data_IF_512111084064
#
_entry.id   IF_512111084064
#
_cell.length_a   1.000
_cell.length_b   1.000
_cell.length_c   1.000
_cell.angle_alpha   90.00
_cell.angle_beta   90.00
_cell.angle_gamma   90.00
#
_symmetry.space_group_name_H-M   'P 1'
#
loop_
_entity.id
_entity.type
_entity.pdbx_description
1 polymer ?
#
# COMPACT_ATOMS: atom_id res chain seq x y z
N UNK A 1 -7.58 19.62 -32.63
CA UNK A 1 -7.34 20.70 -31.44
C UNK A 1 -6.80 21.77 -32.10
N UNK A 2 -7.05 23.39 -31.10
CA UNK A 2 -6.18 24.28 -32.20
C UNK A 2 -4.54 24.29 -31.46
N UNK A 3 -3.94 25.14 -31.97
CA UNK A 3 -2.64 24.60 -31.85
C UNK A 3 -2.57 25.58 -30.32
N UNK A 4 -3.17 26.40 -29.73
CA UNK A 4 -3.90 27.35 -28.40
C UNK A 4 -4.11 26.20 -27.84
N UNK A 5 -5.16 25.24 -27.87
CA UNK A 5 -5.54 24.31 -26.76
C UNK A 5 -4.12 23.22 -26.30
N UNK A 6 -3.30 22.99 -27.94
CA UNK A 6 -2.56 22.12 -27.78
C UNK A 6 -1.21 22.80 -26.87
N UNK A 7 -1.14 24.05 -27.04
CA UNK A 7 0.24 24.90 -25.94
C UNK A 7 -0.32 24.57 -24.29
N UNK A 8 -1.68 25.15 -24.68
CA UNK A 8 -2.32 25.28 -23.16
C UNK A 8 -2.27 23.92 -22.60
N UNK A 9 -2.48 22.95 -23.10
CA UNK A 9 -2.41 21.08 -22.51
C UNK A 9 -1.08 21.26 -22.38
N UNK A 10 -0.31 21.04 -23.15
CA UNK A 10 1.27 20.47 -23.06
C UNK A 10 1.84 22.12 -21.88
N UNK A 11 1.34 22.95 -21.75
CA UNK A 11 1.92 23.64 -20.44
C UNK A 11 1.15 23.50 -18.82
N UNK A 12 0.36 22.86 -18.60
CA UNK A 12 -0.79 22.06 -17.60
C UNK A 12 0.06 20.94 -17.48
N UNK A 13 0.17 20.07 -18.20
CA UNK A 13 1.15 18.85 -18.26
C UNK A 13 2.30 18.65 -17.83
N UNK A 14 3.16 19.86 -18.16
CA UNK A 14 4.63 20.41 -17.97
C UNK A 14 4.73 21.35 -16.28
N UNK A 15 3.77 21.67 -15.68
CA UNK A 15 3.87 22.87 -14.78
C UNK A 15 4.37 21.51 -13.72
N UNK A 16 5.21 22.29 -12.57
CA UNK A 16 5.51 21.52 -11.02
C UNK A 16 4.44 20.40 -10.89
N UNK A 17 3.95 20.86 -10.45
CA UNK A 17 2.62 20.02 -9.60
C UNK A 17 1.21 20.62 -10.70
N UNK A 18 0.30 19.53 -11.10
CA UNK A 18 -0.78 19.90 -11.76
C UNK A 18 -1.77 20.29 -10.72
N UNK A 19 -2.60 21.41 -11.37
CA UNK A 19 -3.82 22.28 -10.36
C UNK A 19 -4.48 21.92 -9.59
N UNK A 20 -5.02 20.75 -10.16
CA UNK A 20 -5.92 19.48 -9.02
C UNK A 20 -5.39 18.92 -8.22
N UNK A 21 -4.07 19.00 -8.39
CA UNK A 21 -3.03 17.79 -7.37
C UNK A 21 -3.02 19.28 -6.32
N UNK A 22 -2.59 20.01 -6.50
CA UNK A 22 -2.07 21.29 -5.88
C UNK A 22 -3.44 21.64 -4.84
N UNK A 23 -4.60 21.96 -5.37
CA UNK A 23 -5.79 22.46 -4.70
C UNK A 23 -6.12 21.29 -3.43
N UNK A 24 -6.27 20.04 -4.21
CA UNK A 24 -6.31 18.64 -3.35
C UNK A 24 -4.97 18.57 -2.01
N UNK A 25 -3.81 19.04 -2.31
CA UNK A 25 -2.98 18.29 -1.32
C UNK A 25 -3.34 20.42 -0.40
N UNK A 26 -3.77 21.14 -0.65
CA UNK A 26 -3.88 22.39 -0.15
C UNK A 26 -5.04 21.98 1.04
N UNK A 27 -5.80 21.08 0.24
CA UNK A 27 -7.14 20.89 0.81
C UNK A 27 -6.54 19.89 2.24
N UNK A 28 -5.66 18.82 1.99
CA UNK A 28 -5.19 17.49 2.80
C UNK A 28 -4.47 18.50 4.06
N UNK A 29 -3.51 19.09 3.55
CA UNK A 29 -2.47 20.16 4.77
C UNK A 29 -3.32 20.96 5.67
N UNK A 30 -4.08 21.32 5.31
CA UNK A 30 -5.45 22.52 6.21
C UNK A 30 -6.54 21.47 7.39
N UNK A 31 -6.29 20.21 6.51
CA UNK A 31 -7.42 19.52 7.00
C UNK A 31 -6.27 18.10 8.35
N UNK A 32 -5.15 18.53 8.12
CA UNK A 32 -4.06 18.03 9.69
C UNK A 32 -4.82 18.15 10.47
N UNK A 33 -4.39 17.73 11.40
CA UNK A 33 -4.26 17.78 13.13
C UNK A 33 -3.14 18.66 13.40
N UNK A 34 -2.73 19.83 14.48
CA UNK A 34 -1.60 20.33 14.47
C UNK A 34 -0.74 19.72 14.65
N UNK A 35 -0.52 18.80 15.39
CA UNK A 35 0.36 17.69 15.87
C UNK A 35 1.04 16.84 14.38
N UNK A 36 0.28 16.99 13.53
CA UNK A 36 0.40 16.25 12.07
C UNK A 36 1.34 17.09 10.78
N UNK A 37 1.12 18.52 11.29
CA UNK A 37 1.60 19.60 10.67
C UNK A 37 3.29 20.10 10.54
N UNK A 38 3.72 19.06 10.87
CA UNK A 38 5.46 19.15 10.98
C UNK A 38 6.34 20.02 9.28
N UNK A 39 7.78 20.21 9.64
CA UNK A 39 7.95 20.52 8.52
C UNK A 39 8.42 19.42 7.54
N UNK A 40 8.57 18.11 8.15
CA UNK A 40 8.88 16.48 7.31
C UNK A 40 7.39 15.96 6.80
N UNK A 41 6.16 16.64 7.28
CA UNK A 41 5.08 16.19 6.68
C UNK A 41 4.71 15.94 4.84
N UNK A 42 4.58 14.74 4.91
CA UNK A 42 4.53 14.40 2.97
C UNK A 42 3.27 14.26 2.92
N UNK A 43 2.06 14.36 3.61
CA UNK A 43 0.38 14.55 3.46
C UNK A 43 0.29 16.23 3.47
N UNK A 44 -0.25 16.46 2.15
CA UNK A 44 -0.73 17.85 1.71
C UNK A 44 0.16 18.38 1.11
N UNK A 45 1.39 17.89 1.16
CA UNK A 45 2.87 18.99 0.11
C UNK A 45 2.87 17.75 -0.87
N UNK A 46 3.20 16.28 -0.82
CA UNK A 46 3.80 15.84 -2.03
C UNK A 46 2.58 14.19 -2.37
N UNK A 47 2.13 14.35 -1.18
CA UNK A 47 1.40 13.03 -1.58
C UNK A 47 -0.58 14.02 -0.94
N UNK A 48 -1.68 13.19 -1.46
CA UNK A 48 -2.30 13.73 -0.50
C UNK A 48 -3.04 12.25 0.40
N UNK A 49 -2.39 11.14 -0.01
CA UNK A 49 -2.66 9.87 0.37
C UNK A 49 -2.24 8.95 -0.13
N UNK A 50 -2.37 7.39 0.36
CA UNK A 50 -2.93 6.26 -0.35
C UNK A 50 -4.07 6.41 -0.45
N UNK A 51 -4.47 5.01 -0.94
CA UNK A 51 -5.53 4.99 -1.87
C UNK A 51 -5.84 3.16 -1.64
N UNK A 52 -7.37 3.09 -1.65
CA UNK A 52 -7.33 1.72 -1.48
C UNK A 52 -9.15 1.52 -2.07
N UNK A 53 -9.13 0.55 -2.74
CA UNK A 53 -10.53 -0.35 -3.07
C UNK A 53 -10.87 -0.86 -1.91
N UNK A 54 -12.46 -0.85 -1.69
CA UNK A 54 -13.76 -1.40 -0.77
C UNK A 54 -14.57 -2.19 -1.12
N UNK A 55 -15.50 -3.10 -0.69
CA UNK A 55 -16.69 -3.75 -1.64
C UNK A 55 -16.28 -4.03 -2.85
N UNK A 56 -15.60 -4.53 -3.47
CA UNK A 56 -14.87 -5.07 -4.67
C UNK A 56 -15.09 -6.48 -4.63
N UNK A 57 -14.41 -7.22 -3.72
CA UNK A 57 -14.29 -8.30 -3.44
C UNK A 57 -13.77 -8.96 -2.06
N UNK A 58 -14.39 -9.64 -1.14
CA UNK A 58 -14.19 -9.55 0.37
C UNK A 58 -13.78 -10.67 0.41
N UNK A 59 -14.06 -11.87 -0.46
CA UNK A 59 -13.52 -13.23 0.00
C UNK A 59 -11.99 -13.28 -0.34
N UNK A 60 -11.82 -14.31 0.74
CA UNK A 60 -10.37 -14.94 1.27
C UNK A 60 -10.68 -16.19 1.12
N UNK A 61 -9.55 -17.14 0.99
CA UNK A 61 -9.09 -18.44 0.84
C UNK A 61 -8.55 -19.08 2.38
N UNK A 62 -7.80 -17.93 2.96
CA UNK A 62 -7.11 -18.32 4.37
C UNK A 62 -8.58 -17.72 5.60
N UNK A 63 -7.62 -18.66 6.58
CA UNK A 63 -8.15 -18.34 8.46
C UNK A 63 -7.35 -17.62 8.98
N UNK A 64 -6.94 -16.61 8.85
CA UNK A 64 -5.51 -15.52 9.06
C UNK A 64 -5.86 -15.39 10.66
N UNK A 65 -5.16 -15.23 11.48
CA UNK A 65 -5.60 -14.93 13.07
C UNK A 65 -4.24 -13.27 13.60
N UNK A 66 -4.88 -12.35 13.63
CA UNK A 66 -5.94 -11.37 13.35
C UNK A 66 -5.91 -10.89 11.74
N UNK A 67 -7.28 -10.52 11.51
CA UNK A 67 -7.46 -10.78 10.42
C UNK A 67 -8.95 -9.22 10.17
N UNK A 68 -9.05 -8.30 9.56
CA UNK A 68 -10.16 -7.23 9.33
C UNK A 68 -11.30 -7.81 8.91
N UNK A 69 -11.08 -8.91 8.07
CA UNK A 69 -12.09 -10.02 7.34
C UNK A 69 -13.44 -9.58 7.98
N UNK A 70 -14.89 -9.56 8.02
CA UNK A 70 -16.10 -10.16 8.72
C UNK A 70 -16.42 -11.54 8.84
N UNK A 71 -16.92 -11.82 9.70
CA UNK A 71 -17.81 -13.28 9.17
C UNK A 71 -18.47 -13.85 8.25
N UNK A 72 -18.94 -12.70 7.32
CA UNK A 72 -19.42 -12.09 6.25
C UNK A 72 -19.04 -12.45 4.78
N UNK A 73 -17.28 -12.19 4.74
CA UNK A 73 -16.63 -11.44 3.76
C UNK A 73 -16.62 -12.80 2.84
N UNK A 74 -16.34 -13.83 3.20
CA UNK A 74 -15.71 -15.17 2.89
C UNK A 74 -17.36 -15.99 2.12
N UNK A 75 -18.65 -15.27 2.44
CA UNK A 75 -20.08 -15.36 1.98
C UNK A 75 -20.10 -14.86 0.76
N UNK A 76 -19.47 -14.18 0.19
CA UNK A 76 -19.02 -12.70 -0.78
C UNK A 76 -19.12 -13.90 -2.40
N UNK A 77 -19.87 -14.03 -3.13
CA UNK A 77 -19.24 -14.36 -4.38
C UNK A 77 -18.28 -13.54 -4.77
N UNK A 78 -16.81 -13.94 -5.51
CA UNK A 78 -16.19 -13.27 -6.24
C UNK A 78 -16.25 -12.78 -7.69
N UNK A 79 -16.67 -11.45 -8.35
CA UNK A 79 -17.27 -11.13 -9.05
C UNK A 79 -16.55 -10.58 -9.88
N UNK A 80 -15.72 -10.39 -10.96
CA UNK A 80 -15.34 -9.66 -11.66
C UNK A 80 -15.77 -8.56 -12.82
N UNK A 81 -17.12 -8.52 -13.29
CA UNK A 81 -17.71 -7.32 -13.25
C UNK A 81 -18.33 -6.66 -12.30
N UNK A 82 -18.49 -6.67 -11.16
CA UNK A 82 -19.11 -6.06 -10.11
C UNK A 82 -17.61 -5.50 -9.67
N UNK A 83 -16.75 -5.88 -9.64
CA UNK A 83 -15.11 -5.56 -9.14
C UNK A 83 -14.42 -4.42 -10.24
N UNK A 84 -14.79 -4.60 -11.32
CA UNK A 84 -14.16 -3.48 -12.48
C UNK A 84 -15.13 -2.44 -12.28
N UNK A 85 -16.67 -2.53 -12.16
CA UNK A 85 -17.69 -1.50 -12.14
C UNK A 85 -17.01 -0.71 -10.96
N UNK A 86 -16.78 -1.13 -9.86
CA UNK A 86 -17.19 -0.68 -8.43
C UNK A 86 -15.25 0.19 -8.50
N UNK A 87 -14.64 -0.06 -8.84
CA UNK A 87 -13.11 0.16 -9.32
C UNK A 87 -12.94 1.39 -10.28
N UNK A 88 -14.17 1.31 -10.73
CA UNK A 88 -14.18 2.27 -12.00
C UNK A 88 -14.90 3.61 -10.74
N UNK A 89 -15.96 3.53 -10.31
CA UNK A 89 -16.36 4.65 -9.61
C UNK A 89 -15.50 4.87 -8.99
N UNK A 90 -14.39 4.29 -7.89
CA UNK A 90 -13.96 5.15 -6.54
C UNK A 90 -12.63 5.49 -7.20
N UNK A 91 -12.47 5.24 -8.17
CA UNK A 91 -11.29 5.34 -8.80
C UNK A 91 -11.67 7.09 -9.66
N UNK A 92 -12.32 7.34 -9.99
CA UNK A 92 -13.41 8.37 -10.63
C UNK A 92 -13.05 9.14 -9.67
N UNK A 93 -14.26 8.68 -8.72
CA UNK A 93 -14.14 9.93 -7.28
C UNK A 93 -12.74 9.94 -6.67
N UNK A 94 -12.21 9.28 -6.52
CA UNK A 94 -10.63 9.31 -5.92
C UNK A 94 -9.88 10.91 -6.72
N UNK A 95 -10.52 10.51 -8.30
CA UNK A 95 -9.26 11.26 -9.18
C UNK A 95 -9.88 12.46 -9.26
N UNK A 96 -10.86 13.19 -8.83
CA UNK A 96 -11.71 14.26 -8.66
C UNK A 96 -11.45 15.03 -7.12
N UNK A 97 -10.95 14.25 -6.60
CA UNK A 97 -11.02 14.83 -4.42
C UNK A 97 -9.62 14.39 -4.25
N UNK A 98 -8.61 13.68 -5.27
CA UNK A 98 -7.28 13.77 -4.52
C UNK A 98 -6.38 14.18 -5.71
N UNK A 99 -7.15 14.23 -6.93
CA UNK A 99 -6.02 14.74 -8.03
C UNK A 99 -5.00 13.64 -8.68
N UNK A 100 -4.26 13.92 -9.43
CA UNK A 100 -2.96 13.20 -10.16
C UNK A 100 -2.07 12.21 -9.49
N UNK A 101 -1.78 11.22 -9.91
CA UNK A 101 -0.53 10.23 -9.10
C UNK A 101 -0.91 10.19 -7.43
N UNK A 102 -1.52 9.68 -7.64
CA UNK A 102 -2.07 8.64 -5.91
C UNK A 102 -1.14 6.92 -6.32
N UNK A 103 -0.91 6.74 -5.58
CA UNK A 103 -1.19 4.76 -4.89
C UNK A 103 -2.09 4.61 -4.93
N UNK A 104 -2.19 3.12 -5.34
CA UNK A 104 -3.98 2.77 -5.12
C UNK A 104 -3.90 1.23 -4.41
N UNK A 105 -4.15 1.00 -3.37
CA UNK A 105 -4.46 -0.73 -3.22
C UNK A 105 -5.29 -1.47 -4.22
N UNK A 106 -5.14 -2.34 -4.55
CA UNK A 106 -6.28 -3.00 -5.06
C UNK A 106 -6.66 -4.42 -3.88
N UNK A 107 -7.70 -3.97 -3.08
CA UNK A 107 -8.14 -4.84 -1.86
C UNK A 107 -8.91 -4.81 -1.67
N UNK A 108 -9.64 -5.84 -0.45
CA UNK A 108 -10.68 -6.20 -0.05
C UNK A 108 -10.65 -7.70 0.43
N UNK A 109 -10.38 -8.57 -0.19
CA UNK A 109 -10.06 -10.13 0.16
C UNK A 109 -8.80 -10.30 -0.11
N UNK A 110 -8.79 -11.85 -1.07
CA UNK A 110 -7.73 -12.12 -1.74
C UNK A 110 -7.73 -12.05 -3.44
N UNK A 111 -7.18 -10.85 -4.10
CA UNK A 111 -6.58 -10.77 -5.57
C UNK A 111 -6.79 -12.02 -6.34
N UNK A 112 -6.16 -12.82 -5.73
CA UNK A 112 -5.80 -14.49 -6.58
C UNK A 112 -6.89 -14.93 -7.20
N UNK A 113 -7.76 -14.91 -6.27
CA UNK A 113 -9.46 -15.81 -6.36
C UNK A 113 -10.11 -14.55 -7.32
N UNK A 114 -10.09 -13.29 -8.11
CA UNK A 114 -10.34 -12.84 -9.28
C UNK A 114 -9.64 -13.78 -10.22
N UNK A 115 -10.75 -14.04 -11.31
CA UNK A 115 -9.90 -14.32 -13.08
C UNK A 115 -8.95 -13.54 -13.21
N UNK A 116 -7.64 -14.02 -13.84
CA UNK A 116 -6.27 -13.09 -14.07
C UNK A 116 -6.85 -12.08 -15.21
N UNK A 117 -8.03 -12.01 -15.87
CA UNK A 117 -8.50 -11.06 -17.06
C UNK A 117 -9.01 -10.14 -15.93
N UNK A 118 -9.70 -10.55 -15.37
CA UNK A 118 -10.37 -9.42 -14.38
C UNK A 118 -9.87 -8.63 -13.52
N UNK A 119 -8.75 -8.91 -12.91
CA UNK A 119 -7.62 -8.83 -12.64
C UNK A 119 -6.86 -7.78 -13.62
N UNK A 120 -6.29 -8.23 -14.37
CA UNK A 120 -5.32 -7.17 -15.19
C UNK A 120 -6.68 -6.18 -15.68
N UNK A 121 -7.64 -6.51 -16.07
CA UNK A 121 -8.84 -5.36 -15.93
C UNK A 121 -8.92 -4.58 -15.10
N UNK A 122 -9.05 -4.34 -13.73
CA UNK A 122 -8.78 -4.20 -12.55
C UNK A 122 -7.40 -2.32 -12.44
N UNK A 123 -6.43 -3.47 -12.78
CA UNK A 123 -5.35 -3.00 -13.15
C UNK A 123 -5.17 -1.72 -14.06
N UNK A 124 -5.57 -2.20 -15.03
CA UNK A 124 -5.99 -0.94 -16.21
C UNK A 124 -6.74 -0.28 -15.78
N UNK A 125 -7.59 -0.26 -15.72
CA UNK A 125 -9.05 0.66 -14.43
C UNK A 125 -8.06 1.89 -14.02
N UNK A 126 -7.54 1.55 -13.03
CA UNK A 126 -6.83 1.96 -11.72
C UNK A 126 -5.96 2.99 -12.85
N UNK A 127 -4.90 2.47 -13.46
CA UNK A 127 -3.55 2.95 -14.85
C UNK A 127 -4.57 4.37 -15.19
N UNK A 128 -5.81 4.11 -16.11
CA UNK A 128 -6.37 4.85 -16.60
C UNK A 128 -6.90 6.15 -15.69
N UNK A 129 -7.14 6.10 -14.75
CA UNK A 129 -7.40 6.98 -14.10
C UNK A 129 -6.47 7.29 -13.21
N UNK A 130 -4.94 7.47 -13.78
CA UNK A 130 -3.95 7.86 -12.80
C UNK A 130 -2.92 7.72 -11.81
N UNK A 131 -3.46 6.11 -11.38
CA UNK A 131 -3.23 5.35 -10.02
C UNK A 131 -1.32 4.88 -10.34
N UNK A 132 -0.85 4.54 -9.52
CA UNK A 132 -0.19 3.35 -9.52
C UNK A 132 -0.93 2.00 -8.79
N UNK A 133 -1.35 1.13 -9.17
CA UNK A 133 -1.95 0.11 -8.70
C UNK A 133 -1.30 -0.85 -8.23
N UNK A 134 -1.28 -1.08 -6.65
CA UNK A 134 -0.69 -2.18 -5.96
C UNK A 134 -1.65 -3.54 -5.87
N UNK A 135 -1.31 -4.60 -6.04
CA UNK A 135 -2.35 -5.92 -6.02
C UNK A 135 -2.14 -6.02 -4.67
N UNK A 136 -3.13 -6.32 -3.66
CA UNK A 136 -2.41 -7.24 -1.87
C UNK A 136 -3.15 -8.67 -2.61
N UNK A 137 -2.16 -9.14 -1.85
CA UNK A 137 -2.61 -11.03 -2.26
C UNK A 137 -1.70 -11.61 -1.02
N UNK A 138 -2.32 -12.65 -0.26
CA UNK A 138 -1.40 -13.58 0.22
C UNK A 138 -0.57 -14.40 0.11
N UNK A 139 0.09 -14.55 -1.70
CA UNK A 139 0.93 -14.94 -2.34
C UNK A 139 0.92 -16.37 -2.60
N UNK A 140 -0.06 -16.93 -2.66
CA UNK A 140 -0.64 -18.58 -2.77
C UNK A 140 -0.98 -18.78 -4.25
N UNK A 141 -0.43 -18.17 -5.23
CA UNK A 141 -0.82 -18.72 -6.34
C UNK A 141 0.46 -18.78 -7.38
N UNK A 142 0.18 -19.66 -8.10
CA UNK A 142 1.60 -19.98 -9.19
C UNK A 142 1.89 -19.36 -10.21
N UNK A 143 3.20 -19.34 -11.30
CA UNK A 143 3.43 -18.68 -12.09
C UNK A 143 2.35 -18.37 -13.38
N UNK A 144 1.76 -19.24 -13.76
CA UNK A 144 0.67 -19.11 -14.50
C UNK A 144 -0.25 -18.32 -14.71
N UNK A 145 -0.61 -18.28 -13.16
CA UNK A 145 -1.78 -16.76 -12.83
C UNK A 145 -1.26 -15.95 -13.06
N UNK A 146 0.22 -15.28 -12.67
CA UNK A 146 0.75 -14.29 -13.04
C UNK A 146 0.98 -13.84 -14.38
N UNK A 147 1.35 -15.34 -14.64
CA UNK A 147 1.87 -14.34 -16.29
C UNK A 147 0.56 -14.26 -17.19
N UNK A 148 -1.01 -15.13 -16.94
CA UNK A 148 -2.02 -14.59 -17.11
C UNK A 148 -2.52 -13.28 -17.11
N UNK A 149 -2.33 -12.77 -15.85
CA UNK A 149 -2.24 -10.92 -15.83
C UNK A 149 -1.15 -9.83 -16.35
N UNK A 150 0.01 -10.51 -16.51
CA UNK A 150 0.45 -9.78 -17.05
C UNK A 150 0.97 -10.07 -18.72
N UNK A 151 0.66 -10.83 -18.96
CA UNK A 151 0.62 -11.26 -20.44
C UNK A 151 -0.64 -11.52 -21.86
N UNK A 152 -0.72 -10.64 -22.85
CA UNK A 152 -2.48 -10.60 -23.26
C UNK A 152 -1.94 -12.30 -24.41
N UNK A 153 -3.43 -12.76 -25.04
CA UNK A 153 -3.58 -14.19 -26.10
C UNK A 153 -2.16 -13.76 -27.02
N UNK A 154 -1.51 -12.38 -27.13
CA UNK A 154 -0.78 -12.41 -28.55
C UNK A 154 0.70 -12.55 -27.65
N UNK A 155 1.02 -12.56 -26.71
CA UNK A 155 2.27 -12.93 -25.62
C UNK A 155 2.75 -11.70 -25.40
N UNK A 156 2.22 -10.41 -25.53
CA UNK A 156 2.72 -9.06 -25.13
C UNK A 156 2.52 -8.70 -24.07
N UNK A 157 3.67 -7.72 -23.49
CA UNK A 157 3.44 -7.60 -21.69
C UNK A 157 1.89 -6.60 -22.03
N UNK A 158 0.93 -6.78 -21.19
CA UNK A 158 0.18 -6.12 -20.63
C UNK A 158 0.52 -4.77 -20.45
N UNK A 159 1.31 -4.52 -19.14
CA UNK A 159 2.17 -3.59 -19.19
C UNK A 159 3.59 -3.72 -18.80
N UNK A 160 4.07 -2.43 -18.57
CA UNK A 160 5.31 -2.12 -18.59
C UNK A 160 6.06 -2.47 -17.15
N UNK A 161 5.41 -2.90 -16.27
CA UNK A 161 5.85 -2.98 -14.68
C UNK A 161 4.16 -3.67 -14.08
N UNK A 162 4.40 -4.40 -12.61
CA UNK A 162 3.38 -4.85 -11.85
C UNK A 162 3.87 -4.41 -10.49
N UNK A 163 2.90 -4.05 -9.73
CA UNK A 163 3.65 -4.32 -8.19
C UNK A 163 2.49 -4.81 -7.08
N UNK A 164 3.08 -5.62 -6.37
CA UNK A 164 2.32 -6.75 -5.53
C UNK A 164 2.78 -6.24 -3.86
N UNK A 165 1.95 -5.96 -2.94
CA UNK A 165 1.28 -6.28 -1.68
C UNK A 165 1.72 -7.84 -1.24
N UNK A 166 2.69 -8.49 -0.70
CA UNK A 166 2.56 -10.17 -0.25
C UNK A 166 2.42 -9.67 1.37
N UNK A 167 1.09 -10.24 1.74
CA UNK A 167 1.29 -10.38 3.43
C UNK A 167 1.53 -11.92 3.24
N UNK A 168 2.69 -12.25 4.49
CA UNK A 168 3.37 -13.35 4.47
C UNK A 168 3.50 -13.39 6.16
N UNK A 169 3.06 -14.18 7.14
CA UNK A 169 3.55 -14.36 8.26
C UNK A 169 2.68 -15.88 8.95
N UNK A 170 3.15 -15.97 10.50
CA UNK A 170 2.84 -17.20 10.95
C UNK A 170 1.33 -17.28 11.33
N UNK A 171 0.57 -16.04 11.45
CA UNK A 171 -1.00 -15.84 11.44
C UNK A 171 -1.64 -15.98 10.29
N UNK A 172 -1.30 -16.22 9.00
CA UNK A 172 -2.09 -16.69 7.92
C UNK A 172 -1.88 -18.44 7.82
N UNK A 173 -3.30 -18.73 8.16
CA UNK A 173 -3.85 -20.17 7.91
C UNK A 173 -4.33 -20.86 6.81
N UNK A 174 -3.40 -21.47 6.02
CA UNK A 174 -4.49 -22.22 4.64
C UNK A 174 -3.13 -22.41 3.63
N UNK A 175 -1.82 -22.00 3.64
CA UNK A 175 -1.06 -21.59 2.41
C UNK A 175 -0.93 -23.44 1.77
N UNK A 176 -0.94 -23.44 0.72
CA UNK A 176 -0.38 -25.06 -0.04
C UNK A 176 1.03 -24.94 0.41
N UNK A 177 1.34 -26.29 0.66
CA UNK A 177 2.34 -26.39 1.58
C UNK A 177 2.83 -26.45 3.13
N UNK A 178 2.26 -25.70 3.31
CA UNK A 178 2.21 -25.28 5.06
C UNK A 178 0.57 -24.32 5.42
N UNK A 179 0.08 -25.41 5.86
CA UNK A 179 -1.01 -25.40 6.18
C UNK A 179 -1.46 -24.32 7.42
N UNK A 180 -0.54 -24.74 8.66
CA UNK A 180 -0.18 -23.87 10.00
C UNK A 180 1.46 -23.58 10.24
N UNK A 181 1.86 -22.62 9.41
CA UNK A 181 3.65 -22.64 10.17
C UNK A 181 3.42 -22.05 12.00
N UNK A 182 4.60 -22.50 11.88
CA UNK A 182 4.80 -22.27 13.29
C UNK A 182 5.58 -21.62 13.97
N UNK A 183 6.23 -20.59 12.75
CA UNK A 183 7.30 -20.13 12.81
C UNK A 183 7.43 -19.11 11.32
N UNK A 184 8.37 -18.13 11.47
CA UNK A 184 8.37 -17.12 10.41
C UNK A 184 9.33 -17.29 9.12
N UNK A 185 10.53 -18.53 10.26
CA UNK A 185 11.28 -19.36 9.22
C UNK A 185 10.82 -20.10 8.79
N UNK A 186 9.87 -20.65 8.77
CA UNK A 186 9.24 -21.83 7.99
C UNK A 186 8.47 -20.97 6.69
N UNK A 187 8.16 -20.12 6.52
CA UNK A 187 7.32 -19.14 5.68
C UNK A 187 8.79 -18.39 4.42
N UNK A 188 10.83 -18.55 4.32
CA UNK A 188 10.99 -18.14 3.96
C UNK A 188 11.30 -18.65 2.68
N UNK A 189 11.32 -19.96 2.49
CA UNK A 189 10.39 -20.50 1.08
C UNK A 189 9.91 -19.84 0.49
N UNK A 190 8.87 -19.94 0.86
CA UNK A 190 7.42 -19.18 0.20
C UNK A 190 7.44 -17.93 -0.59
N UNK A 191 8.25 -16.98 0.34
CA UNK A 191 8.88 -15.37 0.47
C UNK A 191 10.08 -15.25 -1.33
N UNK A 192 10.63 -16.23 -1.13
CA UNK A 192 11.40 -16.59 -2.06
C UNK A 192 10.94 -16.75 -3.66
N UNK A 193 10.41 -17.92 -3.16
CA UNK A 193 9.00 -18.23 -4.80
C UNK A 193 8.41 -17.55 -4.82
N UNK A 194 7.63 -16.38 -3.96
CA UNK A 194 7.03 -15.35 -4.57
C UNK A 194 7.68 -14.62 -5.45
N UNK A 195 8.90 -13.97 -4.84
CA UNK A 195 10.14 -12.92 -5.36
C UNK A 195 10.88 -13.76 -6.88
N UNK A 196 10.95 -14.70 -6.70
CA UNK A 196 11.50 -15.46 -8.03
C UNK A 196 10.27 -15.76 -9.10
N UNK A 197 8.89 -15.35 -8.47
CA UNK A 197 7.98 -15.63 -9.57
C UNK A 197 8.33 -14.04 -10.93
N UNK A 198 8.00 -13.12 -10.19
CA UNK A 198 8.47 -12.20 -10.56
C UNK A 198 9.99 -11.77 -11.00
N UNK A 199 10.93 -12.16 -10.67
CA UNK A 199 12.36 -12.33 -11.53
C UNK A 199 12.34 -13.19 -12.76
N UNK A 200 11.48 -14.49 -12.65
CA UNK A 200 11.34 -15.22 -13.97
C UNK A 200 10.46 -14.24 -15.05
N UNK A 201 9.24 -13.60 -14.55
CA UNK A 201 8.18 -12.85 -15.54
C UNK A 201 9.18 -11.57 -16.17
N UNK A 202 9.84 -11.04 -15.06
CA UNK A 202 11.44 -9.96 -15.73
C UNK A 202 11.82 -10.44 -16.99
N UNK A 203 12.65 -11.61 -16.66
CA UNK A 203 13.07 -12.47 -17.81
C UNK A 203 13.07 -12.74 -18.60
N UNK A 204 11.79 -13.51 -18.54
CA UNK A 204 11.11 -14.04 -19.75
C UNK A 204 10.27 -13.07 -20.70
N UNK A 205 9.90 -12.25 -20.16
CA UNK A 205 8.77 -10.78 -20.54
C UNK A 205 9.07 -10.16 -20.21
N UNK A 206 9.95 -9.56 -19.77
CA UNK A 206 10.60 -8.21 -19.59
C UNK A 206 9.80 -7.16 -18.60
N UNK A 207 8.50 -7.85 -18.21
CA UNK A 207 8.09 -7.04 -17.05
C UNK A 207 8.62 -6.82 -15.91
N UNK A 208 8.68 -5.89 -15.35
CA UNK A 208 9.39 -5.19 -14.21
C UNK A 208 8.85 -5.25 -12.86
N UNK A 209 8.77 -5.29 -11.64
CA UNK A 209 8.15 -5.66 -10.42
C UNK A 209 8.06 -4.64 -9.28
N UNK A 210 7.80 -4.13 -8.39
CA UNK A 210 7.58 -3.44 -7.45
C UNK A 210 6.89 -4.48 -6.21
N UNK A 211 7.73 -5.22 -5.22
CA UNK A 211 6.98 -6.02 -4.69
C UNK A 211 7.46 -5.42 -2.75
N UNK A 212 6.24 -5.64 -2.52
CA UNK A 212 6.38 -5.58 -0.81
C UNK A 212 5.89 -6.20 0.01
N UNK A 213 6.38 -6.67 1.13
CA UNK A 213 6.80 -7.38 1.60
C UNK A 213 5.86 -6.68 3.46
N UNK A 214 4.86 -7.55 3.42
CA UNK A 214 3.90 -7.49 4.63
C UNK A 214 3.30 -8.38 5.53
N UNK A 215 3.99 -7.95 7.24
CA UNK A 215 3.56 -8.80 8.08
C UNK A 215 2.50 -7.95 8.98
N UNK A 216 1.91 -8.75 9.80
CA UNK A 216 1.23 -8.68 10.68
C UNK A 216 2.16 -9.30 11.82
N UNK A 217 2.45 -8.69 12.98
CA UNK A 217 3.63 -8.67 13.89
C UNK A 217 2.34 -8.81 15.05
N UNK A 218 2.83 -10.08 15.75
CA UNK A 218 1.85 -10.72 17.18
C UNK A 218 2.87 -10.53 18.09
N UNK A 219 2.88 -10.77 19.80
CA UNK A 219 3.16 -11.47 20.56
C UNK A 219 4.02 -12.51 20.63
N UNK A 220 3.58 -13.29 20.06
CA UNK A 220 3.96 -14.73 19.22
C UNK A 220 5.23 -14.74 18.19
N UNK A 221 5.50 -13.55 17.47
CA UNK A 221 6.15 -13.54 16.02
C UNK A 221 7.42 -12.43 16.43
N UNK A 222 6.92 -11.89 17.19
CA UNK A 222 7.48 -10.09 17.40
C UNK A 222 9.13 -10.62 17.36
N UNK A 223 9.66 -11.75 17.89
CA UNK A 223 10.89 -12.11 18.02
C UNK A 223 11.76 -12.69 16.89
N UNK A 224 10.80 -12.56 15.91
CA UNK A 224 11.41 -13.28 14.79
C UNK A 224 11.63 -12.26 13.77
N UNK A 225 11.21 -10.96 14.19
CA UNK A 225 10.68 -9.37 13.00
C UNK A 225 11.90 -9.63 12.77
N UNK A 226 13.32 -9.34 13.40
CA UNK A 226 14.75 -9.28 12.92
C UNK A 226 15.21 -10.11 11.94
N UNK A 227 15.10 -11.77 11.71
CA UNK A 227 15.58 -12.66 10.89
C UNK A 227 14.62 -12.65 10.08
N UNK A 228 13.70 -12.19 9.86
CA UNK A 228 12.55 -12.41 8.77
C UNK A 228 13.50 -10.64 7.60
N UNK A 229 13.79 -9.70 8.19
CA UNK A 229 14.09 -8.02 7.82
C UNK A 229 15.66 -9.26 7.03
N UNK A 230 16.47 -9.59 8.07
CA UNK A 230 18.22 -10.26 7.80
C UNK A 230 17.71 -11.07 6.46
N UNK A 231 16.88 -11.98 6.54
CA UNK A 231 16.62 -13.15 5.35
C UNK A 231 16.34 -12.52 4.47
N UNK A 232 15.40 -11.69 4.35
CA UNK A 232 14.40 -11.07 3.30
C UNK A 232 15.45 -10.06 2.46
N UNK A 233 16.16 -9.43 2.86
CA UNK A 233 17.21 -8.31 2.48
C UNK A 233 17.75 -8.21 1.03
N UNK A 234 18.19 -10.00 0.71
CA UNK A 234 18.32 -10.49 -0.25
C UNK A 234 17.12 -10.89 -1.49
N UNK A 235 16.55 -10.58 -0.96
CA UNK A 235 15.38 -11.42 -1.97
C UNK A 235 15.14 -10.12 -3.19
N UNK A 236 13.60 -10.16 -4.05
CA UNK A 236 13.29 -9.66 -4.67
C UNK A 236 12.52 -8.63 -4.11
N UNK A 237 12.10 -7.95 -2.80
CA UNK A 237 11.42 -7.12 -1.93
C UNK A 237 12.30 -5.68 -2.36
N UNK A 238 11.43 -4.68 -2.15
CA UNK A 238 11.48 -3.19 -2.10
C UNK A 238 10.58 -2.35 -1.20
N UNK A 239 10.47 -3.31 -0.62
CA UNK A 239 9.24 -2.55 1.08
C UNK A 239 8.93 -3.83 2.05
N UNK A 240 9.28 -3.31 3.14
CA UNK A 240 8.77 -4.39 4.31
C UNK A 240 7.93 -3.45 4.69
N UNK A 241 6.76 -3.76 5.29
CA UNK A 241 5.64 -3.15 6.05
C UNK A 241 4.86 -4.42 7.40
N UNK A 242 5.08 -3.77 8.57
CA UNK A 242 5.33 -4.51 9.61
C UNK A 242 4.01 -3.36 10.29
N UNK A 243 3.04 -4.37 10.58
CA UNK A 243 1.79 -4.34 11.04
C UNK A 243 1.30 -4.81 12.40
N UNK A 244 1.79 -4.29 13.40
CA UNK A 244 1.30 -4.54 14.82
C UNK A 244 0.08 -5.00 14.96
N UNK A 245 -0.63 -6.12 15.30
CA UNK A 245 -1.88 -6.66 15.54
C UNK A 245 -2.71 -5.27 16.50
N UNK A 246 -4.16 -4.98 15.62
CA UNK A 246 -4.91 -4.22 16.27
C UNK A 246 -6.41 -5.55 16.37
N UNK A 247 -7.14 -4.50 17.67
CA UNK A 247 -8.18 -5.32 18.24
C UNK A 247 -9.63 -5.08 16.70
N UNK A 248 -9.46 -5.50 15.08
CA UNK A 248 -9.74 -5.29 13.89
C UNK A 248 -10.79 -6.51 13.50
N UNK A 249 -11.83 -6.40 13.29
CA UNK A 249 -12.67 -7.64 12.30
C UNK A 249 -13.30 -8.46 13.51
N UNK A 250 -13.00 -9.91 13.08
CA UNK A 250 -13.87 -10.72 13.69
C UNK A 250 -13.07 -11.23 15.00
N UNK A 251 -13.77 -10.26 15.79
CA UNK A 251 -13.48 -10.60 17.28
C UNK A 251 -13.17 -12.05 18.03
N UNK A 252 -13.35 -13.21 17.48
CA UNK A 252 -13.32 -14.79 17.56
C UNK A 252 -12.23 -14.99 17.22
N UNK A 253 -11.41 -14.86 16.29
CA UNK A 253 -9.88 -14.33 15.84
C UNK A 253 -8.90 -14.19 17.02
N UNK A 254 -9.04 -13.47 17.61
CA UNK A 254 -8.25 -12.66 18.59
C UNK A 254 -7.89 -13.72 19.64
N UNK A 255 -6.62 -13.64 20.22
CA UNK A 255 -5.92 -14.35 21.58
C UNK A 255 -5.71 -12.64 22.36
N UNK A 256 -5.53 -13.09 23.81
CA UNK A 256 -4.86 -11.90 24.72
C UNK A 256 -3.50 -11.78 24.54
N UNK A 257 -2.82 -10.28 24.81
CA UNK A 257 -1.66 -9.71 25.23
C UNK A 257 -1.11 -8.77 23.75
N UNK A 258 -1.96 -8.40 22.43
CA UNK A 258 -1.99 -7.61 21.82
C UNK A 258 -1.55 -6.20 22.30
N UNK A 259 -1.63 -5.95 23.26
CA UNK A 259 -1.81 -4.41 23.85
C UNK A 259 -0.64 -3.84 24.42
N UNK A 260 0.13 -5.36 24.49
CA UNK A 260 1.73 -5.08 24.90
C UNK A 260 2.87 -4.88 23.69
N UNK A 261 2.17 -5.00 22.12
CA UNK A 261 2.96 -4.26 21.19
C UNK A 261 2.78 -2.90 21.09
N UNK A 262 4.43 -2.69 21.46
CA UNK A 262 3.94 -0.96 20.75
C UNK A 262 4.99 -1.01 19.84
N UNK A 263 5.18 0.13 18.97
CA UNK A 263 4.97 0.94 18.00
C UNK A 263 6.76 1.02 18.06
N UNK A 264 7.38 1.21 19.59
CA UNK A 264 8.98 1.06 19.99
C UNK A 264 9.13 -0.19 19.80
N UNK A 265 8.89 -1.38 20.42
CA UNK A 265 8.91 -2.59 20.11
C UNK A 265 9.00 -3.19 18.50
N UNK A 266 8.13 -3.17 17.78
CA UNK A 266 8.63 -3.68 16.80
C UNK A 266 9.22 -2.81 15.73
N UNK A 267 9.62 -1.73 15.90
CA UNK A 267 10.52 -0.50 15.27
C UNK A 267 11.64 -0.94 15.63
N UNK A 268 11.91 -1.59 17.11
CA UNK A 268 13.49 -1.91 17.31
C UNK A 268 13.60 -3.11 16.63
N UNK A 269 12.70 -4.15 16.61
CA UNK A 269 12.99 -5.41 15.86
C UNK A 269 13.57 -5.21 14.38
N UNK A 270 12.83 -4.22 13.67
CA UNK A 270 12.54 -3.85 12.21
C UNK A 270 14.48 -3.32 12.38
N UNK A 271 15.15 -2.31 13.14
CA UNK A 271 16.30 -2.12 13.17
C UNK A 271 17.62 -2.85 13.67
N UNK A 272 16.93 -3.64 14.40
CA UNK A 272 17.67 -5.13 14.49
C UNK A 272 17.93 -5.63 13.57
N UNK A 273 16.95 -6.25 12.75
CA UNK A 273 17.18 -6.68 11.52
C UNK A 273 17.99 -6.14 10.31
N UNK A 274 17.70 -4.73 10.14
CA UNK A 274 18.28 -4.21 9.36
C UNK A 274 19.77 -3.63 9.73
N UNK A 275 19.90 -4.04 11.24
CA UNK A 275 21.44 -3.45 11.27
C UNK A 275 22.02 -2.51 11.81
N UNK A 276 20.45 -1.72 11.91
CA UNK A 276 20.91 0.09 11.77
C UNK A 276 19.80 0.79 12.29
N UNK A 277 19.89 2.26 13.02
CA UNK A 277 18.89 2.87 13.05
C UNK A 277 18.61 3.22 11.56
N UNK A 278 17.09 3.31 11.83
CA UNK A 278 15.84 3.49 10.86
C UNK A 278 14.75 4.83 11.00
N UNK A 279 15.83 5.59 10.41
CA UNK A 279 15.12 7.38 11.05
C UNK A 279 13.77 7.70 10.52
N UNK A 280 12.99 7.96 11.02
CA UNK A 280 11.13 7.68 10.37
C UNK A 280 11.29 9.83 10.65
N UNK A 281 11.59 10.24 11.86
CA UNK A 281 10.84 11.65 11.61
C UNK A 281 11.26 12.74 10.78
N UNK A 282 12.36 12.74 9.87
CA UNK A 282 12.69 13.45 9.25
C UNK A 282 11.67 13.87 7.80
N UNK A 283 10.90 12.63 7.39
CA UNK A 283 9.90 12.88 6.43
C UNK A 283 8.76 12.11 7.45
N UNK A 284 7.52 12.16 7.26
CA UNK A 284 6.62 11.45 7.97
C UNK A 284 5.39 11.58 7.24
N UNK A 285 4.54 10.37 7.21
CA UNK A 285 3.19 10.62 6.22
C UNK A 285 2.25 10.43 7.37
N UNK A 286 1.49 11.13 7.52
CA UNK A 286 0.14 11.10 8.62
C UNK A 286 0.50 11.66 9.93
N UNK A 287 0.27 10.56 10.70
CA UNK A 287 0.88 10.49 12.45
C UNK A 287 1.59 9.72 12.72
N UNK A 288 2.91 10.25 13.51
CA UNK A 288 3.78 8.93 13.91
C UNK A 288 3.57 7.48 14.48
N UNK A 289 2.22 7.83 15.58
CA UNK A 289 1.53 6.94 16.14
C UNK A 289 0.93 5.63 15.41
N UNK A 290 0.93 6.42 13.95
CA UNK A 290 0.28 5.20 12.78
C UNK A 290 1.41 4.88 12.21
N UNK A 291 1.70 5.61 11.66
CA UNK A 291 3.08 5.51 10.82
C UNK A 291 4.73 5.64 10.75
N UNK A 292 5.41 5.07 10.27
CA UNK A 292 7.09 4.74 10.63
C UNK A 292 7.65 4.45 9.17
N UNK A 293 7.86 4.97 8.58
CA UNK A 293 8.73 5.06 7.14
C UNK A 293 10.07 5.49 7.24
N UNK A 294 11.01 4.72 6.90
CA UNK A 294 12.51 4.94 6.48
C UNK A 294 12.72 4.61 5.10
N UNK A 295 13.57 5.65 4.20
CA UNK A 295 13.84 5.27 3.17
C UNK A 295 14.93 5.24 3.12
N UNK A 296 15.16 4.39 2.48
CA UNK A 296 17.17 3.94 1.94
C UNK A 296 17.44 3.29 1.06
N UNK A 297 18.96 2.60 1.07
CA UNK A 297 18.99 1.65 0.31
C UNK A 297 20.40 0.88 1.28
N UNK A 298 20.14 -0.67 0.61
CA UNK A 298 21.20 -1.66 1.07
C UNK A 298 22.77 -1.47 -0.06
N UNK A 299 23.54 -0.98 0.80
CA UNK A 299 24.50 -1.23 -0.21
C UNK A 299 26.08 -2.32 0.19
N UNK A 300 25.74 -3.55 -0.13
CA UNK A 300 25.86 -5.03 0.37
C UNK A 300 25.22 -4.89 1.48
N UNK A 301 25.20 -5.66 1.73
CA UNK A 301 25.32 -6.32 3.85
C UNK A 301 24.46 -4.57 4.63
N UNK A 302 25.27 -3.13 4.06
CA UNK A 302 24.63 -2.24 5.02
C UNK A 302 23.55 -1.20 4.33
N UNK A 303 22.66 -1.23 5.13
CA UNK A 303 21.44 -0.12 4.49
C UNK A 303 21.88 0.92 4.72
N UNK A 304 21.77 2.10 4.49
CA UNK A 304 21.83 2.90 4.26
C UNK A 304 20.86 4.02 4.34
N UNK A 305 20.34 4.89 5.05
CA UNK A 305 18.76 5.71 5.45
C UNK A 305 19.21 6.75 4.68
N UNK A 306 18.39 6.88 3.43
CA UNK A 306 18.72 8.43 2.88
C UNK A 306 18.77 9.74 3.38
N UNK A 307 17.79 10.21 5.07
CA UNK A 307 17.79 10.72 5.92
C UNK A 307 18.29 10.55 7.30
N UNK A 308 18.89 11.15 8.11
CA UNK A 308 18.65 11.16 9.21
C UNK A 308 18.28 12.72 10.33
N UNK A 309 17.26 11.90 10.77
CA UNK A 309 16.30 12.85 11.43
C UNK A 309 17.31 13.87 12.63
N UNK A 310 18.33 12.85 13.66
CA UNK A 310 19.58 13.74 13.89
C UNK A 310 20.69 14.90 13.92
N UNK A 311 20.41 15.19 12.43
CA UNK A 311 21.38 15.85 11.48
C UNK A 311 20.25 16.86 10.77
N UNK A 312 20.24 18.07 10.88
CA UNK A 312 19.82 18.95 10.88
C UNK A 312 19.86 19.55 9.37
N UNK A 313 20.70 19.53 8.59
CA UNK A 313 21.36 19.62 7.48
C UNK A 313 20.68 18.79 6.60
N UNK A 314 20.14 17.40 7.36
CA UNK A 314 19.06 16.50 6.41
C UNK A 314 17.70 16.66 6.33
N UNK A 315 17.30 17.56 7.84
CA UNK A 315 16.07 17.95 7.78
C UNK A 315 16.01 18.84 7.19
N UNK A 316 16.87 19.90 6.94
CA UNK A 316 16.70 20.60 6.12
C UNK A 316 16.73 20.31 4.14
N UNK A 317 17.45 19.55 4.38
CA UNK A 317 17.65 18.49 3.08
C UNK A 317 16.18 18.51 2.53
N UNK A 318 15.16 17.27 3.32
CA UNK A 318 13.89 17.40 3.47
C UNK A 318 13.20 18.02 3.13
N UNK A 319 13.27 19.56 3.76
CA UNK A 319 12.16 20.88 3.47
C UNK A 319 12.71 20.91 2.06
N UNK A 320 13.62 21.07 1.75
CA UNK A 320 14.05 21.76 0.45
C UNK A 320 13.62 21.34 -0.72
N UNK A 321 13.45 19.73 -0.61
CA UNK A 321 13.09 18.91 -1.37
C UNK A 321 12.05 18.88 -1.62
N UNK A 322 10.89 18.70 -0.51
CA UNK A 322 9.27 19.34 -0.27
C UNK A 322 9.00 20.34 -1.24
N UNK A 323 9.68 21.66 -0.99
CA UNK A 323 9.55 23.03 -1.49
C UNK A 323 9.98 23.08 -2.59
N UNK A 324 10.99 22.26 -3.29
CA UNK A 324 11.37 22.42 -4.79
C UNK A 324 10.71 21.51 -5.63
N UNK A 325 9.58 20.39 -5.46
CA UNK A 325 9.12 19.68 -5.70
C UNK A 325 8.07 19.18 -5.79
N UNK A 326 7.02 19.78 -5.39
CA UNK A 326 5.38 20.03 -5.19
C UNK A 326 4.99 18.89 -5.59
N UNK A 327 3.98 18.12 -4.91
CA UNK A 327 3.42 16.76 -5.63
C UNK A 327 4.02 15.88 -5.46
N UNK A 328 3.55 14.62 -6.24
CA UNK A 328 4.58 13.76 -6.80
C UNK A 328 4.43 13.71 -8.65
N UNK A 329 5.55 12.63 -9.11
CA UNK A 329 5.29 12.39 -10.54
C UNK A 329 5.01 10.90 -10.83
N UNK A 330 4.30 10.45 -10.17
CA UNK A 330 3.81 8.66 -10.39
C UNK A 330 3.11 9.22 -11.66
N UNK A 331 3.15 7.85 -12.63
CA UNK A 331 2.96 7.58 -14.13
C UNK A 331 2.10 8.90 -14.70
N UNK A 332 3.31 9.71 -14.76
CA UNK A 332 3.77 10.86 -15.98
C UNK A 332 4.54 10.34 -17.27
N UNK A 333 4.34 10.77 -18.02
CA UNK A 333 5.63 10.54 -19.25
C UNK A 333 6.97 11.22 -19.03
N UNK A 334 7.85 10.54 -19.22
CA UNK A 334 9.39 10.58 -18.83
C UNK A 334 9.40 11.80 -19.62
N UNK A 335 9.43 12.73 -20.72
CA UNK A 335 9.65 14.05 -20.81
C UNK A 335 9.13 15.02 -20.45
N UNK A 336 7.61 14.94 -20.10
CA UNK A 336 6.72 15.99 -18.63
C UNK A 336 7.76 15.59 -17.82
N UNK A 337 8.18 14.88 -17.08
CA UNK A 337 8.99 14.88 -15.81
C UNK A 337 10.00 15.44 -15.78
N UNK A 338 10.99 15.73 -17.11
CA UNK A 338 12.02 16.33 -17.21
C UNK A 338 11.73 17.63 -17.51
N UNK A 339 10.42 18.04 -17.91
CA UNK A 339 10.04 19.40 -18.07
C UNK A 339 9.83 19.97 -16.79
N UNK A 340 9.16 19.31 -15.94
CA UNK A 340 8.72 19.32 -14.69
C UNK A 340 9.93 19.61 -13.69
N UNK A 341 10.95 18.55 -13.50
CA UNK A 341 12.49 18.96 -12.76
C UNK A 341 12.45 19.97 -13.23
N UNK A 342 13.04 20.30 -14.49
CA UNK A 342 14.18 21.24 -15.31
C UNK A 342 13.16 22.79 -14.53
N UNK A 343 12.12 22.92 -14.69
CA UNK A 343 11.08 23.98 -13.88
C UNK A 343 11.32 24.63 -12.62
N UNK A 344 10.71 23.32 -11.88
CA UNK A 344 11.13 23.21 -9.97
C UNK A 344 12.71 23.71 -9.84
N UNK A 345 13.86 23.35 -10.36
CA UNK A 345 14.93 23.51 -10.30
C UNK A 345 15.17 25.08 -10.78
N UNK A 346 14.67 25.62 -12.04
CA UNK A 346 14.58 26.79 -12.71
C UNK A 346 14.11 27.81 -11.49
N UNK A 347 12.74 27.70 -10.74
CA UNK A 347 12.37 27.95 -10.01
C UNK A 347 12.89 28.33 -8.86
N UNK A 348 13.57 27.09 -8.42
CA UNK A 348 14.34 27.16 -6.94
C UNK A 348 15.83 26.19 -7.14
N UNK A 349 16.59 27.53 -7.83
CA UNK A 349 18.60 26.87 -7.97
C UNK A 349 19.08 26.59 -7.12
N UNK A 350 19.07 27.22 -5.99
CA UNK A 350 19.50 26.40 -4.40
C UNK A 350 19.57 25.24 -4.17
N UNK A 351 18.39 24.74 -4.33
CA UNK A 351 18.08 23.49 -4.54
C UNK A 351 19.16 21.91 -4.63
N UNK A 352 20.18 22.52 -6.10
CA UNK A 352 21.27 22.10 -6.53
C UNK A 352 22.16 22.19 -5.87
N UNK A 353 22.74 22.98 -5.15
CA UNK A 353 23.38 23.20 -4.05
C UNK A 353 23.08 22.04 -2.56
N UNK A 354 21.97 21.95 -2.16
CA UNK A 354 21.71 21.46 -1.66
C UNK A 354 21.83 19.93 -1.56
N UNK A 355 21.45 19.43 -2.45
CA UNK A 355 21.34 18.22 -3.24
C UNK A 355 22.86 17.86 -3.41
N UNK A 356 23.46 18.64 -4.26
CA UNK A 356 25.32 17.80 -3.98
C UNK A 356 25.65 17.92 -2.33
N UNK A 357 25.12 18.55 -1.64
CA UNK A 357 25.82 18.18 0.05
C UNK A 357 25.45 17.12 0.72
N UNK A 358 24.00 17.15 0.21
CA UNK A 358 23.44 15.75 1.00
C UNK A 358 24.14 14.73 0.21
N UNK A 359 23.88 14.51 -1.11
CA UNK A 359 24.82 13.59 -1.97
C UNK A 359 25.88 12.97 -0.92
N UNK A 360 27.32 14.41 -0.72
CA UNK A 360 28.39 13.81 0.12
C UNK A 360 27.68 13.63 0.88
N UNK A 361 26.79 13.53 1.90
CA UNK A 361 26.74 13.11 3.25
C UNK A 361 26.24 11.70 2.98
N UNK A 362 25.15 11.14 2.35
CA UNK A 362 24.74 10.15 1.45
C UNK A 362 26.00 9.13 1.51
N UNK A 363 26.96 9.64 0.48
CA UNK A 363 27.49 9.07 -0.34
C UNK A 363 28.85 8.32 1.16
N UNK A 364 29.04 9.64 2.30
CA UNK A 364 30.09 8.83 2.96
C UNK A 364 29.16 8.10 4.37
N UNK A 365 27.76 8.14 4.27
CA UNK A 365 27.08 7.26 5.32
C UNK A 365 27.40 5.73 4.56
N UNK A 366 27.33 5.94 3.42
CA UNK A 366 27.60 4.30 2.28
C UNK A 366 29.24 3.95 2.36
N UNK A 367 29.82 4.43 3.27
CA UNK A 367 31.46 4.02 2.77
C UNK A 367 32.22 4.70 1.44
N UNK A 368 31.52 5.54 1.17
CA UNK A 368 32.41 6.53 -0.05
C UNK A 368 32.26 5.95 -1.39
N UNK A 369 33.08 7.56 -2.20
CA UNK A 369 32.53 6.80 -4.07
C UNK A 369 33.34 5.62 -4.49
N UNK A 370 34.09 4.81 -3.55
CA UNK A 370 34.60 3.73 -4.01
C UNK A 370 33.34 2.06 -4.17
N UNK A 371 32.46 2.38 -3.38
CA UNK A 371 31.27 1.60 -3.12
C UNK A 371 30.81 1.72 -4.84
N UNK A 372 30.44 0.32 -4.93
CA UNK A 372 29.48 0.25 -6.30
C UNK A 372 28.19 0.62 -5.83
N UNK A 373 27.79 2.20 -6.10
CA UNK A 373 26.31 2.64 -6.50
C UNK A 373 25.57 1.90 -7.29
N UNK A 374 25.79 1.57 -8.01
CA UNK A 374 25.43 1.12 -9.50
C UNK A 374 24.80 0.10 -8.32
N UNK A 375 25.00 -1.13 -7.89
CA UNK A 375 24.27 -2.14 -7.21
C UNK A 375 23.56 -2.05 -5.55
N UNK A 376 23.42 -0.64 -5.62
CA UNK A 376 22.47 -0.06 -4.50
C UNK A 376 20.75 -0.98 -4.61
N UNK A 377 20.36 -1.19 -3.86
CA UNK A 377 18.93 -1.49 -3.79
C UNK A 377 18.41 -0.73 -2.78
N UNK A 378 17.48 -0.16 -3.35
CA UNK A 378 16.67 0.82 -2.81
C UNK A 378 15.39 -0.04 -2.22
N UNK A 379 15.31 -0.08 -0.57
CA UNK A 379 14.25 -0.60 0.33
C UNK A 379 13.56 0.31 0.99
N UNK A 380 12.40 0.47 1.24
CA UNK A 380 11.64 0.91 2.84
C UNK A 380 11.66 0.32 3.76
N UNK A 381 11.36 0.72 4.79
CA UNK A 381 10.85 0.31 5.81
C UNK A 381 9.65 0.66 6.42
N UNK A 382 8.72 0.33 6.54
CA UNK A 382 7.27 0.78 6.74
C UNK A 382 6.96 0.23 7.64
N UNK A 383 6.24 0.69 9.14
CA UNK A 383 5.45 0.24 10.16
C UNK A 383 4.21 1.04 10.16
N UNK A 384 3.08 -0.06 10.33
CA UNK A 384 1.71 0.69 10.57
C UNK A 384 1.04 -0.13 11.55
N UNK A 385 0.53 1.12 12.64
CA UNK A 385 -0.17 0.31 13.76
C UNK A 385 -1.57 1.21 13.56
N UNK A 386 -1.86 0.36 13.68
CA UNK A 386 -4.12 0.36 13.30
C UNK A 386 -4.26 0.99 14.82
N UNK A 387 -5.57 1.12 14.53
CA UNK A 387 -6.64 2.00 16.25
C UNK A 387 -7.30 0.34 15.85
N UNK A 388 -7.25 0.41 17.78
CA UNK A 388 -8.49 -0.79 17.45
C UNK A 388 -9.99 -0.37 17.51
N UNK A 389 -10.57 -1.16 16.94
CA UNK A 389 -11.91 -0.83 16.41
C UNK A 389 -13.04 0.01 17.54
N UNK A 390 -12.94 -0.34 18.50
CA UNK A 390 -13.69 0.57 19.50
C UNK A 390 -13.33 2.06 19.43
N UNK A 391 -12.12 2.62 19.74
CA UNK A 391 -11.35 3.60 19.62
C UNK A 391 -11.83 4.51 18.12
N UNK A 392 -11.75 3.65 17.10
CA UNK A 392 -11.87 3.93 15.88
C UNK A 392 -13.31 4.45 15.63
N UNK A 393 -14.13 3.73 16.56
CA UNK A 393 -15.62 3.80 16.03
C UNK A 393 -16.19 5.46 16.96
N UNK A 394 -15.63 5.14 18.33
CA UNK A 394 -16.19 6.47 18.58
C UNK A 394 -15.22 7.44 18.30
N UNK A 395 -13.87 7.84 17.66
CA UNK A 395 -13.34 9.00 17.11
C UNK A 395 -13.93 9.40 15.82
N UNK A 396 -14.26 8.25 15.37
CA UNK A 396 -15.36 8.55 13.83
C UNK A 396 -16.50 9.02 14.06
N UNK A 397 -17.33 9.30 15.27
CA UNK A 397 -18.95 10.04 15.32
C UNK A 397 -18.64 11.11 15.77
N UNK A 398 -17.30 11.33 16.84
CA UNK A 398 -16.95 12.40 16.74
C UNK A 398 -16.82 13.54 15.42
N UNK A 399 -15.91 12.89 14.15
CA UNK A 399 -15.27 13.36 13.36
C UNK A 399 -17.18 13.64 11.91
N UNK A 400 -17.77 12.55 12.55
CA UNK A 400 -18.87 12.75 11.96
C UNK A 400 -19.72 14.02 12.37
N UNK A 401 -20.03 14.22 13.57
CA UNK A 401 -20.45 15.27 14.41
C UNK A 401 -19.88 16.37 14.06
N UNK A 402 -18.74 16.56 13.64
CA UNK A 402 -17.77 18.09 13.91
C UNK A 402 -17.33 18.77 15.00
N UNK A 403 -17.48 17.45 16.00
CA UNK A 403 -16.87 17.58 17.87
C UNK A 403 -15.46 17.11 18.08
N UNK A 404 -15.18 17.73 19.07
CA UNK A 404 -13.78 17.16 19.72
C UNK A 404 -14.34 16.34 20.66
N UNK A 405 -13.46 15.30 20.57
CA UNK A 405 -13.71 14.69 21.81
C UNK A 405 -12.67 14.78 23.16
N UNK A 406 -13.11 14.87 24.35
CA UNK A 406 -12.04 15.25 25.69
C UNK A 406 -11.72 14.04 26.25
N UNK A 407 -12.28 12.62 26.20
CA UNK A 407 -11.32 11.74 26.56
C UNK A 407 -9.80 11.72 25.91
N UNK A 408 -8.89 11.65 26.40
CA UNK A 408 -7.41 11.50 25.63
C UNK A 408 -7.19 10.42 24.81
N UNK A 409 -7.77 9.52 25.34
CA UNK A 409 -7.74 8.25 24.22
C UNK A 409 -8.40 8.20 22.78
N UNK A 410 -9.92 8.83 23.26
CA UNK A 410 -10.80 9.09 21.83
C UNK A 410 -10.02 10.04 21.03
N UNK A 411 -9.90 11.22 21.99
CA UNK A 411 -9.07 12.33 21.31
C UNK A 411 -8.10 11.89 20.01
N UNK A 412 -6.69 11.08 20.41
CA UNK A 412 -5.66 10.53 19.87
C UNK A 412 -6.15 9.67 18.90
N UNK A 413 -7.25 8.55 18.96
CA UNK A 413 -7.86 8.17 17.64
C UNK A 413 -8.68 8.86 16.72
N UNK A 414 -8.88 10.47 17.50
CA UNK A 414 -9.72 11.03 16.37
C UNK A 414 -8.43 11.64 15.22
N UNK A 415 -7.70 12.34 16.00
CA UNK A 415 -6.33 13.03 15.87
C UNK A 415 -5.56 12.07 14.67
N UNK A 416 -5.25 10.78 14.59
CA UNK A 416 -4.98 9.78 13.83
C UNK A 416 -5.59 9.53 12.78
N UNK A 417 -7.16 9.08 12.95
CA UNK A 417 -7.96 9.54 11.58
C UNK A 417 -7.94 10.87 11.09
N UNK A 418 -8.14 11.79 11.56
CA UNK A 418 -7.74 13.34 10.61
C UNK A 418 -6.66 13.07 9.71
N UNK A 419 -5.37 12.69 10.76
CA UNK A 419 -3.97 12.46 9.80
C UNK A 419 -4.09 11.31 8.87
N UNK A 420 -4.72 10.43 8.97
CA UNK A 420 -4.96 8.96 7.73
C UNK A 420 -4.09 9.15 6.61
N UNK A 421 -3.07 8.56 6.54
CA UNK A 421 -2.23 8.39 5.11
C UNK A 421 -3.07 7.45 4.63
N UNK A 422 -3.99 6.55 4.33
CA UNK A 422 -4.92 5.71 3.66
C UNK A 422 -6.23 5.66 4.03
N UNK A 423 -6.67 5.98 2.64
CA UNK A 423 -8.29 6.11 2.60
C UNK A 423 -8.96 5.76 1.74
N UNK A 424 -10.08 5.08 1.48
CA UNK A 424 -11.11 4.52 0.41
C UNK A 424 -12.18 5.49 0.25
N UNK A 425 -12.39 5.53 -1.56
CA UNK A 425 -13.27 6.65 -1.71
C UNK A 425 -15.00 5.86 -1.72
N UNK A 426 -15.52 6.48 -0.85
CA UNK A 426 -16.98 6.62 -1.07
C UNK A 426 -17.89 7.17 -1.88
N UNK A 427 -18.12 7.32 -3.52
CA UNK A 427 -18.92 7.83 -4.40
C UNK A 427 -20.49 8.37 -3.82
N UNK A 428 -20.60 7.14 -3.09
CA UNK A 428 -22.09 7.20 -2.22
C UNK A 428 -22.58 7.78 -1.65
N UNK A 429 -21.66 7.90 -0.82
CA UNK A 429 -21.41 9.28 0.37
C UNK A 429 -20.70 10.38 0.41
N UNK A 430 -20.32 10.84 -1.15
CA UNK A 430 -19.28 11.59 -1.23
C UNK A 430 -17.89 12.19 0.14
N UNK A 431 -17.41 10.50 0.49
CA UNK A 431 -16.35 10.82 1.32
C UNK A 431 -15.29 10.61 1.35
N UNK A 432 -13.91 10.92 1.61
CA UNK A 432 -13.00 9.53 2.02
C UNK A 432 -13.16 9.31 3.18
N UNK A 433 -13.13 8.07 3.19
CA UNK A 433 -13.27 7.07 4.63
C UNK A 433 -11.61 6.39 5.06
N UNK A 434 -11.27 7.15 6.46
CA UNK A 434 -9.98 6.62 7.11
C UNK A 434 -9.84 4.77 6.70
N UNK A 435 -8.39 3.62 6.65
CA UNK A 435 -8.42 2.50 6.38
C UNK A 435 -9.15 2.13 7.94
N UNK A 436 -8.64 2.89 8.86
CA UNK A 436 -9.22 2.36 10.61
C UNK A 436 -10.90 2.11 10.64
N UNK A 437 -11.45 3.12 10.13
CA UNK A 437 -12.69 3.40 10.01
C UNK A 437 -13.65 2.51 9.17
N UNK A 438 -12.97 2.04 7.71
CA UNK A 438 -13.17 1.09 7.15
C UNK A 438 -12.79 -0.09 7.87
N UNK A 439 -12.16 -0.55 7.52
CA UNK A 439 -11.73 -1.96 8.18
C UNK A 439 -12.70 -2.12 9.98
N UNK A 440 -12.88 -1.23 10.89
CA UNK A 440 -13.34 -0.98 11.71
C UNK A 440 -14.59 -1.16 12.18
N UNK A 441 -15.38 -0.51 11.58
CA UNK A 441 -16.43 -0.18 11.56
C UNK A 441 -17.49 -0.34 10.50
N UNK A 442 -16.98 -0.17 9.10
CA UNK A 442 -17.79 -0.04 7.74
C UNK A 442 -17.81 -1.83 6.79
N UNK A 443 -16.53 -2.63 7.13
CA UNK A 443 -16.96 -3.51 6.16
C UNK A 443 -17.37 -4.62 6.86
N UNK A 444 -17.84 -4.66 8.18
CA UNK A 444 -19.00 -5.75 8.36
C UNK A 444 -20.59 -5.62 8.30
N UNK A 445 -21.13 -3.91 8.26
CA UNK A 445 -22.44 -4.24 7.45
C UNK A 445 -21.82 -3.99 5.57
N UNK A 446 -21.13 -3.15 5.00
CA UNK A 446 -20.79 -3.94 3.90
C UNK A 446 -20.85 -4.76 3.17
N UNK A 447 -20.26 -5.83 3.66
CA UNK A 447 -19.90 -7.14 3.78
C UNK A 447 -21.47 -8.30 3.80
N UNK A 448 -22.15 -7.73 4.69
CA UNK A 448 -23.55 -8.48 4.58
C UNK A 448 -24.82 -7.64 3.47
N UNK A 449 -24.54 -6.75 3.14
CA UNK A 449 -24.83 -6.02 1.68
C UNK A 449 -24.52 -6.76 0.45
N UNK A 450 -23.35 -6.89 0.59
CA UNK A 450 -22.62 -7.87 -0.88
C UNK A 450 -22.94 -9.48 -0.91
N UNK A 451 -23.56 -9.78 0.72
CA UNK A 451 -23.75 -11.38 0.85
C UNK A 451 -24.86 -10.82 -0.13
N UNK A 452 -26.10 -10.12 -0.16
CA UNK A 452 -27.25 -10.19 -0.76
C UNK A 452 -27.31 -9.98 -2.11
N UNK A 453 -26.37 -9.21 -2.56
CA UNK A 453 -25.89 -8.60 -3.86
C UNK A 453 -25.22 -9.64 -4.78
N UNK A 454 -24.14 -10.45 -4.09
CA UNK A 454 -23.47 -11.34 -4.99
C UNK A 454 -23.50 -12.69 -4.03
N UNK A 455 -24.26 -13.68 -3.77
CA UNK A 455 -24.83 -14.39 -3.50
C UNK A 455 -23.61 -15.93 -3.73
N UNK A 456 -23.29 -16.43 -2.92
CA UNK A 456 -22.15 -17.59 -3.33
C UNK A 456 -23.94 -19.06 -3.68
N UNK A 457 -23.75 -19.16 -4.97
CA UNK A 457 -24.81 -19.88 -4.90
C UNK A 457 -24.65 -21.20 -5.87
N UNK A 458 -24.79 -22.16 -4.19
CA UNK A 458 -24.96 -23.26 -4.63
C UNK A 458 -25.30 -24.12 -5.72
N UNK A 459 -23.86 -24.65 -6.05
CA UNK A 459 -23.96 -25.15 -7.65
C UNK A 459 -25.28 -25.70 -7.80
N UNK A 460 -26.03 -25.88 -8.56
CA UNK A 460 -27.32 -26.61 -8.88
C UNK A 460 -26.99 -27.88 -8.81
N UNK A 461 -27.04 -28.65 -8.37
CA UNK A 461 -26.88 -29.97 -8.39
C UNK A 461 -27.71 -30.73 -9.50
N UNK A 462 -26.76 -31.00 -10.41
CA UNK A 462 -26.94 -31.27 -12.28
C UNK A 462 -27.42 -32.90 -11.16
N UNK A 463 -28.90 -32.90 -11.19
CA UNK A 463 -29.52 -34.38 -11.51
C UNK A 463 -29.51 -34.44 -13.15
N UNK A 464 -28.17 -34.84 -13.13
CA UNK A 464 -27.79 -35.80 -14.26
C UNK A 464 -28.81 -36.84 -14.52
N UNK A 465 -30.01 -36.54 -14.93
CA UNK A 465 -30.78 -37.71 -15.58
C UNK A 465 -30.47 -38.76 -16.10
N UNK A 466 -29.90 -40.02 -15.61
CA UNK A 466 -29.81 -41.08 -15.98
C UNK A 466 -30.47 -41.43 -17.00
N UNK A 467 -29.97 -41.33 -18.29
CA UNK A 467 -30.64 -41.77 -19.53
C UNK A 467 -31.00 -43.24 -19.29
N UNK A 468 -32.57 -43.57 -19.53
CA UNK A 468 -32.83 -44.84 -19.42
C UNK A 468 -32.37 -45.89 -19.80
N UNK A 469 -32.02 -46.91 -19.70
CA UNK A 469 -31.62 -47.72 -19.83
C UNK A 469 -32.72 -48.29 -21.41
N UNK A 470 -32.47 -48.51 -22.70
CA UNK A 470 -33.02 -49.08 -23.87
C UNK A 470 -33.21 -50.25 -23.54
N UNK A 471 -34.22 -51.02 -22.97
CA UNK A 471 -34.33 -52.08 -22.97
C UNK A 471 -35.43 -52.37 -24.99
N UNK A 472 -34.57 -53.24 -24.85
CA UNK A 472 -34.77 -54.13 -26.37
C UNK A 472 -35.85 -54.21 -26.88
N UNK A 473 -36.20 -54.41 -28.28
CA UNK A 473 -36.44 -55.49 -29.12
C UNK A 473 -36.64 -54.99 -30.67
#
# INVERSE_FOLDING_TARGET
MSVRATIRDLELRTRPVDPDTAAALAVRWRDLPDNSRVSGQLLGKKTTGCEATHGVFPSCNFSCKPCYHSADANKVRVDGPHTIREITKQMAFLREKRGWGGFAQLIGGEVSLLDPDDHAAAIQVMRNHGRAPMSFTHGDFDYEHLRAIAIDDNDEPRFPSLSFACHMDTTMMGRSGIKKPQSEAELNEFRDRFCAMFARLKQEHGVSSYLAHNMTVTPENISEVADVVDTCKDQGWRMFSFQPAAYIGNSARWSAGYRELTSELVWGEVEAGAGTRLPFEAMQIGDLRCNRVTWGAWMGDTYVPLLDDTEPRDQAMAQSWIDTFPGNFIRREKGETAVRIARSLASNPKFVVDAARWASRFAKRGGGVKQKWWEAKAVTYVMHQFIDAADTADGWEHILAGTRATEPRILEAQERLEACAYSMGHPETDQLVPACVQHGVLDAEENRQLVELLPIRAAASSTRRLSEPSREL
#
